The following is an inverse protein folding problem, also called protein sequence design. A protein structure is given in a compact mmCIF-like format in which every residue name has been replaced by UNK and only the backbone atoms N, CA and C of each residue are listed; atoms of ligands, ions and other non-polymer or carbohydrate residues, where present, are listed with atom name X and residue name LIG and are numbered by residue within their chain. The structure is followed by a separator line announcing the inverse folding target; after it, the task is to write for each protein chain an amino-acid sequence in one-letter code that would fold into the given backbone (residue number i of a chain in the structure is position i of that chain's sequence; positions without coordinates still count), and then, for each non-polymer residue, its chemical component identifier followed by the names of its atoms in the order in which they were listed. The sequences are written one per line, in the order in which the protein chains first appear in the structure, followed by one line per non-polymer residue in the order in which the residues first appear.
data_IF_618288107572
#
_entry.id   IF_618288107572
#
_cell.length_a   1.000
_cell.length_b   1.000
_cell.length_c   1.000
_cell.angle_alpha   90.00
_cell.angle_beta   90.00
_cell.angle_gamma   90.00
#
_symmetry.space_group_name_H-M   'P 1'
#
loop_
_entity.id
_entity.type
_entity.pdbx_description
1 polymer ?
#
# COMPACT_ATOMS: atom_id res chain seq x y z
N UNK A 1 -4.23 38.89 25.41
CA UNK A 1 -2.69 38.00 25.72
C UNK A 1 -3.04 36.89 25.78
N UNK A 2 -3.70 35.92 27.53
CA UNK A 2 -3.66 34.18 27.66
C UNK A 2 -4.65 33.82 26.69
N UNK A 3 -5.74 34.60 26.11
CA UNK A 3 -6.66 33.64 25.10
C UNK A 3 -6.22 33.76 23.76
N UNK A 4 -4.99 34.74 23.47
CA UNK A 4 -4.69 34.30 21.81
C UNK A 4 -3.59 33.13 22.01
N UNK A 5 -3.02 33.36 23.16
CA UNK A 5 -2.07 32.16 23.13
C UNK A 5 -2.48 30.74 23.42
N UNK A 6 -3.50 30.74 23.88
CA UNK A 6 -4.21 29.40 23.56
C UNK A 6 -5.27 28.87 22.39
N UNK A 7 -5.44 29.87 21.85
CA UNK A 7 -6.35 29.98 20.40
C UNK A 7 -5.43 29.40 19.29
N UNK A 8 -4.17 30.13 19.39
CA UNK A 8 -3.40 29.12 18.63
C UNK A 8 -2.52 28.62 18.62
N UNK A 9 -2.09 27.74 19.70
CA UNK A 9 -1.72 26.75 20.06
C UNK A 9 -2.94 25.76 19.80
N UNK A 10 -4.29 26.06 19.65
CA UNK A 10 -5.04 24.97 19.56
C UNK A 10 -5.07 24.66 18.11
N UNK A 11 -5.25 25.89 16.56
CA UNK A 11 -5.26 25.96 15.67
C UNK A 11 -3.44 24.83 15.58
N UNK A 12 -2.83 25.07 16.03
CA UNK A 12 -1.63 24.12 15.52
C UNK A 12 -1.82 23.01 15.83
N UNK A 13 -2.64 22.73 16.98
CA UNK A 13 -2.39 20.95 17.44
C UNK A 13 -3.69 20.64 16.41
N UNK A 14 -4.74 21.60 15.64
CA UNK A 14 -5.46 21.07 14.70
C UNK A 14 -4.98 20.20 13.21
N UNK A 15 -3.64 21.67 13.16
CA UNK A 15 -3.38 21.27 11.84
C UNK A 15 -1.92 20.11 11.82
N UNK A 16 -1.54 20.10 12.80
CA UNK A 16 -0.51 18.44 13.32
C UNK A 16 -1.70 16.98 13.48
N UNK A 17 -2.95 17.30 13.56
CA UNK A 17 -3.79 16.08 13.81
C UNK A 17 -4.60 15.83 12.42
N UNK A 18 -4.91 17.02 11.23
CA UNK A 18 -4.99 16.47 10.34
C UNK A 18 -4.01 16.00 9.46
N UNK A 19 -2.90 16.72 9.16
CA UNK A 19 -1.90 16.46 8.74
C UNK A 19 -1.95 14.77 9.14
N UNK A 20 -1.60 14.74 10.14
CA UNK A 20 -1.24 13.05 10.72
C UNK A 20 -2.32 12.21 10.28
N UNK A 21 -3.72 12.56 10.16
CA UNK A 21 -4.93 11.84 9.61
C UNK A 21 -5.11 11.75 8.21
N UNK A 22 -4.30 12.69 7.25
CA UNK A 22 -4.09 12.76 5.74
C UNK A 22 -3.17 11.74 5.60
N UNK A 23 -1.84 11.73 6.35
CA UNK A 23 -0.66 10.65 5.93
C UNK A 23 -1.18 9.24 6.57
N UNK A 24 -2.17 8.87 7.42
CA UNK A 24 -2.70 7.78 7.63
C UNK A 24 -3.86 7.30 6.93
N UNK A 25 -4.41 8.03 5.90
CA UNK A 25 -5.34 7.97 5.10
C UNK A 25 -4.51 7.16 3.77
N UNK A 26 -3.57 7.64 3.72
CA UNK A 26 -2.68 7.55 2.02
C UNK A 26 -1.43 6.33 2.44
N UNK A 27 -1.38 5.86 3.94
CA UNK A 27 -0.79 4.60 4.30
C UNK A 27 -1.73 3.62 3.93
N UNK A 28 -2.81 4.00 4.29
CA UNK A 28 -3.64 2.93 4.47
C UNK A 28 -4.16 2.46 3.25
N UNK A 29 -4.52 3.76 2.00
CA UNK A 29 -4.60 3.13 0.83
C UNK A 29 -3.90 2.37 -0.12
N UNK A 30 -2.73 2.81 0.08
CA UNK A 30 -1.40 1.54 -0.24
C UNK A 30 -1.44 0.86 -0.04
N UNK A 31 -1.93 0.48 1.21
CA UNK A 31 -1.95 -0.64 1.85
C UNK A 31 -2.93 -1.51 1.55
N UNK A 32 -4.18 -1.05 1.66
CA UNK A 32 -5.44 -1.89 0.54
C UNK A 32 -5.44 -2.38 -0.45
N UNK A 33 -4.58 -1.24 -1.63
CA UNK A 33 -4.21 -1.50 -2.89
C UNK A 33 -3.06 -2.67 -3.26
N UNK A 34 -2.32 -2.63 -2.51
CA UNK A 34 -1.49 -3.76 -2.48
C UNK A 34 -1.70 -4.92 -2.18
N UNK A 35 -2.64 -5.00 -1.29
CA UNK A 35 -3.68 -6.27 -0.85
C UNK A 35 -4.39 -7.01 -1.75
N UNK A 36 -5.05 -6.24 -2.42
CA UNK A 36 -6.08 -5.99 -3.15
C UNK A 36 -5.65 -6.66 -4.92
N UNK A 37 -4.17 -6.55 -4.99
CA UNK A 37 -3.80 -6.92 -6.42
C UNK A 37 -2.97 -7.82 -5.42
N UNK A 38 -2.35 -8.49 -4.53
CA UNK A 38 -1.92 -9.58 -3.79
C UNK A 38 -2.55 -10.69 -4.14
N UNK A 39 -3.93 -10.56 -3.75
CA UNK A 39 -5.26 -11.28 -3.76
C UNK A 39 -6.39 -11.67 -5.00
N UNK A 40 -5.67 -10.66 -5.79
CA UNK A 40 -6.63 -10.89 -7.42
C UNK A 40 -6.54 -12.35 -7.86
N UNK A 41 -7.84 -12.43 -8.53
CA UNK A 41 -7.44 -14.13 -9.37
C UNK A 41 -6.88 -13.96 -10.36
N UNK A 42 -7.11 -12.98 -11.02
CA UNK A 42 -5.82 -12.35 -12.29
C UNK A 42 -5.31 -11.49 -11.95
N UNK A 43 -3.77 -10.98 -12.24
CA UNK A 43 -3.11 -10.53 -12.16
C UNK A 43 -1.99 -10.17 -13.95
N UNK A 44 -2.20 -8.79 -14.34
CA UNK A 44 -1.50 -8.65 -15.37
C UNK A 44 -0.19 -7.86 -14.75
N UNK A 45 1.19 -7.70 -15.62
CA UNK A 45 2.50 -7.35 -15.22
C UNK A 45 1.67 -5.50 -15.25
N UNK A 46 1.58 -5.29 -15.19
CA UNK A 46 0.50 -3.44 -14.83
C UNK A 46 0.07 -3.81 -13.50
N UNK A 47 -0.01 -4.24 -12.79
CA UNK A 47 -0.74 -4.71 -11.59
C UNK A 47 0.46 -5.11 -10.76
N UNK A 48 1.60 -5.78 -10.98
CA UNK A 48 2.36 -6.60 -10.69
C UNK A 48 3.32 -5.16 -10.30
N UNK A 49 3.98 -4.46 -11.07
CA UNK A 49 3.82 -2.68 -10.76
C UNK A 49 3.27 -2.04 -9.92
N UNK A 50 2.40 -2.08 -10.42
CA UNK A 50 1.14 -1.03 -9.42
C UNK A 50 1.65 -2.04 -8.23
N UNK A 51 1.19 -3.04 -7.62
CA UNK A 51 1.66 -3.72 -6.14
C UNK A 51 2.97 -2.88 -5.66
N UNK A 52 3.87 -3.21 -6.76
CA UNK A 52 5.50 -2.78 -5.99
C UNK A 52 5.63 -1.61 -5.36
N UNK A 53 4.84 -0.72 -6.54
CA UNK A 53 4.89 0.66 -5.86
C UNK A 53 4.08 1.05 -4.47
N UNK A 54 2.81 0.64 -4.79
CA UNK A 54 1.93 0.89 -3.61
C UNK A 54 2.62 0.12 -2.34
N UNK A 55 2.85 -1.26 -2.61
CA UNK A 55 3.65 -1.74 -1.06
C UNK A 55 5.05 -1.05 -0.82
N UNK A 56 5.59 -0.42 -1.88
CA UNK A 56 7.09 0.49 -1.61
C UNK A 56 6.22 1.46 -0.75
N UNK A 57 5.22 2.22 -0.76
CA UNK A 57 5.03 3.45 -0.59
C UNK A 57 4.67 3.23 0.67
N UNK A 58 3.44 1.91 1.07
CA UNK A 58 3.44 1.60 2.13
C UNK A 58 4.96 1.24 3.22
N UNK A 59 5.40 1.27 3.03
CA UNK A 59 6.84 0.81 3.81
C UNK A 59 7.41 1.87 4.10
N UNK A 60 7.50 3.07 3.52
CA UNK A 60 8.07 4.67 4.02
C UNK A 60 7.38 5.54 4.54
N UNK A 61 6.26 5.12 4.24
CA UNK A 61 5.24 5.78 5.24
C UNK A 61 4.64 5.46 6.47
N UNK A 62 4.44 3.81 6.54
CA UNK A 62 4.22 3.39 7.81
C UNK A 62 5.56 3.34 8.70
N UNK A 63 6.93 3.29 8.63
CA UNK A 63 7.91 4.05 8.99
C UNK A 63 8.26 5.10 9.30
N UNK A 64 7.93 6.07 8.33
CA UNK A 64 7.73 7.30 9.12
C UNK A 64 6.64 8.06 9.98
N UNK A 65 5.31 7.31 10.16
CA UNK A 65 4.45 7.21 11.54
C UNK A 65 4.66 7.02 12.23
N UNK A 66 5.21 5.52 12.21
CA UNK A 66 5.88 4.84 13.40
C UNK A 66 7.10 4.67 13.97
N UNK A 67 7.75 5.55 13.95
CA UNK A 67 9.30 5.57 14.00
C UNK A 67 9.51 4.47 15.13
N UNK A 68 8.71 4.80 16.32
CA UNK A 68 9.17 3.74 17.07
C UNK A 68 9.40 2.03 17.24
N UNK A 69 8.70 1.74 16.12
CA UNK A 69 7.95 0.58 15.83
C UNK A 69 9.32 -0.35 14.39
N UNK A 70 9.78 -1.13 15.04
CA UNK A 70 10.57 -1.61 13.74
C UNK A 70 10.05 -2.65 13.09
N UNK A 71 9.01 -2.20 11.88
CA UNK A 71 8.36 -2.82 10.63
C UNK A 71 9.49 -3.66 9.68
N UNK A 72 9.86 -4.70 10.43
CA UNK A 72 10.47 -5.50 9.05
C UNK A 72 9.85 -5.88 7.71
N UNK A 73 10.25 -5.46 6.81
CA UNK A 73 9.67 -5.47 5.69
C UNK A 73 9.21 -6.88 5.53
N UNK A 74 8.10 -7.38 5.19
CA UNK A 74 7.56 -8.47 4.82
C UNK A 74 7.79 -9.48 3.45
N UNK A 75 9.25 -10.17 3.35
CA UNK A 75 9.71 -10.51 2.45
C UNK A 75 9.10 -11.14 1.60
N UNK A 76 7.95 -12.05 1.68
CA UNK A 76 6.99 -12.66 0.75
C UNK A 76 6.48 -11.44 0.34
N UNK A 77 5.48 -9.94 1.02
CA UNK A 77 5.09 -8.71 0.23
C UNK A 77 6.58 -8.53 -0.71
N UNK A 78 7.34 -8.19 -0.45
CA UNK A 78 8.32 -7.28 -1.02
C UNK A 78 9.06 -7.76 -1.72
N UNK A 79 9.94 -9.01 -1.89
CA UNK A 79 10.34 -9.54 -2.78
C UNK A 79 9.59 -10.78 -3.68
N UNK A 80 9.04 -12.06 -2.97
CA UNK A 80 8.13 -12.92 -3.52
C UNK A 80 7.01 -12.19 -4.42
N UNK A 81 5.93 -11.33 -3.95
CA UNK A 81 4.99 -11.61 -4.76
C UNK A 81 5.20 -10.87 -5.95
N UNK A 82 6.22 -9.51 -6.41
CA UNK A 82 6.29 -9.37 -7.51
C UNK A 82 6.54 -9.97 -8.31
N UNK A 83 7.83 -11.20 -7.97
CA UNK A 83 8.79 -11.87 -8.89
C UNK A 83 8.02 -12.67 -8.99
N UNK A 84 6.86 -13.27 -8.38
CA UNK A 84 5.48 -14.31 -8.73
C UNK A 84 4.91 -13.57 -9.53
N UNK A 85 4.01 -12.70 -9.61
CA UNK A 85 3.24 -12.30 -10.84
C UNK A 85 4.32 -11.71 -11.91
N UNK A 86 5.32 -11.57 -12.00
CA UNK A 86 6.25 -11.38 -13.13
C UNK A 86 6.53 -12.82 -13.82
N UNK A 87 6.52 -13.87 -13.11
CA UNK A 87 6.38 -15.02 -13.96
C UNK A 87 5.28 -16.31 -14.06
N UNK A 88 4.08 -15.72 -12.99
CA UNK A 88 2.77 -16.24 -13.50
C UNK A 88 2.10 -15.65 -14.84
N UNK A 89 2.68 -16.07 -15.63
CA UNK A 89 1.82 -15.39 -17.36
C UNK A 89 -0.03 -15.60 -16.87
N UNK A 90 -0.84 -14.71 -16.78
CA UNK A 90 -1.61 -15.33 -17.28
C UNK A 90 -2.08 -16.38 -18.04
N UNK A 91 -1.63 -16.73 -18.97
CA UNK A 91 -1.68 -17.70 -19.84
C UNK A 91 -1.69 -19.18 -20.07
N UNK A 92 -1.82 -19.62 -18.75
CA UNK A 92 -2.36 -21.19 -18.23
C UNK A 92 -3.76 -21.15 -18.12
N UNK A 93 -4.64 -20.11 -18.01
CA UNK A 93 -6.26 -19.92 -18.20
C UNK A 93 -6.61 -19.98 -20.07
N UNK A 94 -6.17 -21.12 -20.62
CA UNK A 94 -6.57 -21.40 -21.96
C UNK A 94 -8.13 -21.19 -21.90
N UNK A 95 -9.00 -20.58 -22.74
CA UNK A 95 -10.26 -20.68 -23.03
C UNK A 95 -10.75 -21.96 -24.01
N UNK A 96 -9.45 -22.40 -24.45
CA UNK A 96 -10.11 -24.02 -25.18
C UNK A 96 -9.48 -24.65 -24.84
N UNK A 97 -10.61 -25.42 -23.70
CA UNK A 97 -10.69 -26.89 -23.15
C UNK A 97 -12.13 -27.22 -23.80
N UNK A 98 -12.61 -26.97 -25.16
CA UNK A 98 -13.96 -27.75 -25.63
C UNK A 98 -12.55 -28.68 -26.86
N UNK A 99 -12.74 -30.16 -26.31
CA UNK A 99 -11.58 -30.86 -27.02
C UNK A 99 -13.27 -31.52 -28.17
N UNK A 100 -12.70 -31.14 -29.28
CA UNK A 100 -13.45 -32.21 -30.51
C UNK A 100 -12.16 -32.95 -31.23
N UNK A 101 -12.28 -33.88 -31.13
CA UNK A 101 -11.76 -35.08 -31.82
C UNK A 101 -12.76 -36.29 -31.32
#
# INVERSE_FOLDING_TARGET
MLDEHKSANTQRNMGQAEELANELTKDTFHLISAINISTSWTVSMGDANAFSEHWKTFCLSNQHLFQKQESKPNNHFADHIPKLFQCWDPAQASPHGVMSA
#
